data_IF_592052073801
#
_entry.id   IF_592052073801
#
_cell.length_a   1.000
_cell.length_b   1.000
_cell.length_c   1.000
_cell.angle_alpha   90.00
_cell.angle_beta   90.00
_cell.angle_gamma   90.00
#
_symmetry.space_group_name_H-M   'P 1'
#
loop_
_entity.id
_entity.type
_entity.pdbx_description
1 polymer ?
#
# COMPACT_ATOMS: atom_id res chain seq x y z
N UNK A 1 2.24 8.45 -3.44
CA UNK A 1 1.14 7.26 -3.76
C UNK A 1 0.73 6.96 -2.10
N UNK A 2 -0.31 7.17 -2.50
CA UNK A 2 -1.03 6.48 -1.18
C UNK A 2 -1.89 5.01 -1.21
N UNK A 3 -1.31 3.97 0.43
CA UNK A 3 -1.33 2.36 -0.24
C UNK A 3 -2.10 2.73 1.40
N UNK A 4 -3.22 1.36 1.16
CA UNK A 4 -3.91 0.75 2.36
C UNK A 4 -4.25 -0.74 1.77
N UNK A 5 -4.78 -0.99 3.51
CA UNK A 5 -5.12 -3.02 3.27
C UNK A 5 -6.69 -2.26 4.07
N UNK A 6 -7.37 -2.88 3.14
CA UNK A 6 -9.12 -2.68 3.16
C UNK A 6 -9.77 -4.45 4.03
N UNK A 7 -9.96 -4.18 4.72
CA UNK A 7 -10.66 -6.23 4.82
C UNK A 7 -12.37 -6.10 4.35
N UNK A 8 -12.28 -7.13 2.88
CA UNK A 8 -13.17 -7.69 2.39
C UNK A 8 -14.40 -7.96 3.35
N UNK A 9 -15.41 -7.70 3.38
CA UNK A 9 -16.51 -8.25 4.30
C UNK A 9 -18.09 -8.59 3.60
N UNK A 10 -18.46 -9.48 3.37
CA UNK A 10 -17.90 -10.66 3.44
C UNK A 10 -16.88 -11.04 2.36
N UNK A 11 -16.03 -11.93 2.87
CA UNK A 11 -15.12 -12.47 1.56
C UNK A 11 -15.84 -12.88 0.35
N UNK A 12 -15.28 -12.74 -0.96
CA UNK A 12 -15.57 -12.88 -1.93
C UNK A 12 -14.37 -13.79 -2.85
N UNK A 13 -14.72 -15.07 -3.13
CA UNK A 13 -13.64 -15.72 -4.67
C UNK A 13 -12.44 -15.90 -4.20
N UNK A 14 -12.31 -16.26 -2.38
CA UNK A 14 -10.74 -16.57 -1.93
C UNK A 14 -10.07 -15.45 -1.43
N UNK A 15 -10.39 -14.29 -1.73
CA UNK A 15 -10.05 -12.72 -1.52
C UNK A 15 -10.50 -12.46 0.07
N UNK A 16 -9.82 -11.70 0.82
CA UNK A 16 -10.42 -11.45 2.17
C UNK A 16 -10.06 -9.98 2.70
N UNK A 17 -8.75 -9.63 1.83
CA UNK A 17 -8.56 -7.99 1.79
C UNK A 17 -8.73 -7.18 0.65
N UNK A 18 -8.56 -5.93 0.34
CA UNK A 18 -8.53 -5.27 -0.59
C UNK A 18 -6.99 -4.41 -0.31
N UNK A 19 -5.85 -4.52 -1.22
CA UNK A 19 -5.26 -3.62 -1.31
C UNK A 19 -5.70 -2.37 -2.03
N UNK A 20 -5.58 -0.53 -1.86
CA UNK A 20 -6.22 0.06 -2.40
C UNK A 20 -4.45 0.95 -2.19
N UNK A 21 -5.25 1.71 -3.60
CA UNK A 21 -3.53 3.05 -3.69
C UNK A 21 -4.12 3.83 -4.81
N UNK A 22 -3.44 4.84 -4.48
CA UNK A 22 -4.12 6.37 -5.11
C UNK A 22 -3.08 7.08 -5.32
N UNK A 23 -2.84 7.44 -6.57
CA UNK A 23 -1.67 8.43 -7.23
C UNK A 23 -2.55 9.24 -7.14
N UNK A 24 -1.91 10.49 -6.30
CA UNK A 24 -2.75 12.04 -6.05
C UNK A 24 -2.36 12.76 -7.18
N UNK A 25 -1.50 12.59 -7.99
CA UNK A 25 -0.91 13.40 -9.23
C UNK A 25 -1.59 12.87 -10.58
N UNK A 26 -1.95 11.77 -10.63
CA UNK A 26 -3.02 11.59 -11.34
C UNK A 26 -4.23 11.43 -11.30
N UNK A 27 -4.70 11.17 -10.26
CA UNK A 27 -5.92 11.33 -9.76
C UNK A 27 -6.45 10.15 -9.87
N UNK A 28 -5.97 9.13 -9.58
CA UNK A 28 -6.27 7.29 -9.91
C UNK A 28 -6.12 6.36 -9.38
N UNK A 29 -7.33 5.98 -8.51
CA UNK A 29 -7.33 5.16 -7.36
C UNK A 29 -7.45 3.71 -8.10
N UNK A 30 -7.08 2.64 -7.57
CA UNK A 30 -6.97 0.95 -7.66
C UNK A 30 -7.02 0.13 -6.89
N UNK A 31 -7.76 -0.72 -6.93
CA UNK A 31 -7.93 -1.91 -5.85
C UNK A 31 -7.39 -3.42 -6.39
N UNK A 32 -6.68 -4.15 -5.53
CA UNK A 32 -6.20 -5.31 -5.83
C UNK A 32 -7.08 -6.40 -4.81
N UNK A 33 -7.26 -7.11 -5.04
CA UNK A 33 -7.71 -8.33 -4.03
C UNK A 33 -6.81 -8.90 -3.77
N UNK A 34 -6.80 -9.31 -2.28
CA UNK A 34 -5.83 -10.31 -1.63
C UNK A 34 -6.13 -11.46 -0.81
N UNK A 35 -5.82 -12.56 -0.72
CA UNK A 35 -6.23 -13.32 0.02
C UNK A 35 -6.01 -13.57 1.39
N UNK A 36 -5.04 -12.98 2.03
CA UNK A 36 -4.72 -12.21 3.19
C UNK A 36 -3.78 -10.82 3.86
N UNK A 37 -4.09 -10.19 4.68
CA UNK A 37 -3.53 -9.11 4.83
C UNK A 37 -1.93 -9.06 5.10
N UNK A 38 -1.01 -10.08 4.92
CA UNK A 38 0.36 -10.48 4.69
C UNK A 38 1.32 -9.53 4.47
N UNK A 39 2.11 -9.22 4.54
CA UNK A 39 2.89 -7.84 4.20
C UNK A 39 3.59 -8.48 3.11
N UNK A 40 3.96 -9.18 3.15
CA UNK A 40 4.02 -9.51 2.27
C UNK A 40 3.58 -9.94 0.52
N UNK A 41 2.00 -9.99 0.61
CA UNK A 41 1.38 -10.09 -0.16
C UNK A 41 1.05 -9.22 -0.68
N UNK A 42 1.03 -8.22 0.12
CA UNK A 42 0.63 -6.58 -0.24
C UNK A 42 1.98 -5.92 -0.97
N UNK A 43 3.02 -6.47 -0.51
CA UNK A 43 4.28 -5.89 -0.71
C UNK A 43 4.73 -6.72 -2.75
N UNK A 44 4.01 -7.82 -2.50
CA UNK A 44 4.34 -8.64 -4.00
C UNK A 44 3.27 -8.12 -4.91
N UNK A 45 2.09 -8.02 -4.38
CA UNK A 45 1.01 -6.98 -5.18
C UNK A 45 1.29 -5.84 -5.58
N UNK A 46 1.99 -4.70 -4.50
CA UNK A 46 2.50 -3.63 -5.66
C UNK A 46 3.19 -3.65 -6.32
N UNK A 47 4.36 -4.23 -6.25
CA UNK A 47 5.29 -4.35 -7.01
C UNK A 47 4.97 -5.11 -8.33
N UNK A 48 3.74 -6.28 -8.36
CA UNK A 48 3.45 -6.69 -10.13
C UNK A 48 2.11 -6.03 -10.17
N UNK A 49 2.10 -5.07 -10.03
CA UNK A 49 0.40 -4.54 -10.20
C UNK A 49 0.78 -3.18 -10.95
N UNK A 50 1.63 -2.09 -9.46
CA UNK A 50 1.82 -0.94 -9.71
C UNK A 50 3.13 -1.11 -10.38
N UNK A 51 4.14 -1.19 -9.97
CA UNK A 51 5.73 -0.97 -10.00
C UNK A 51 6.06 -1.29 -11.39
N UNK A 52 5.85 -2.56 -12.28
CA UNK A 52 5.37 -2.86 -13.33
C UNK A 52 5.04 -2.08 -14.49
N UNK A 53 3.96 -1.38 -13.78
CA UNK A 53 3.31 -0.15 -14.91
C UNK A 53 4.08 1.14 -14.62
N UNK A 54 3.98 1.15 -13.50
CA UNK A 54 4.46 3.23 -13.09
C UNK A 54 5.48 2.78 -13.27
N UNK A 55 6.42 2.14 -12.72
CA UNK A 55 7.61 2.81 -11.92
C UNK A 55 7.69 2.87 -10.70
N UNK A 56 8.71 2.60 -9.73
CA UNK A 56 8.82 2.85 -8.59
C UNK A 56 8.19 4.27 -8.27
N UNK A 57 7.54 4.51 -7.08
CA UNK A 57 6.60 5.11 -6.55
C UNK A 57 7.78 6.76 -5.68
N UNK A 58 8.10 7.75 -6.04
CA UNK A 58 9.06 8.91 -5.00
C UNK A 58 8.74 8.91 -3.67
N UNK A 59 7.32 8.82 -3.19
CA UNK A 59 7.03 8.93 -2.17
C UNK A 59 5.93 7.96 -2.03
N UNK A 60 6.11 7.14 -0.84
CA UNK A 60 5.05 6.28 -0.21
C UNK A 60 4.29 6.15 1.04
N UNK A 61 3.21 6.73 0.60
CA UNK A 61 2.27 6.74 1.76
C UNK A 61 1.36 5.80 2.55
N UNK A 62 1.44 5.06 3.55
CA UNK A 62 0.50 3.91 4.33
C UNK A 62 -0.07 4.35 5.60
N UNK A 63 -1.20 4.35 5.71
CA UNK A 63 -1.99 4.41 7.32
C UNK A 63 -1.57 3.47 8.45
N UNK A 64 -1.08 2.30 7.71
CA UNK A 64 -0.99 0.85 8.45
C UNK A 64 0.77 1.09 8.89
N UNK A 65 1.36 1.97 9.18
CA UNK A 65 2.76 1.62 10.04
C UNK A 65 3.71 1.23 9.87
N UNK A 66 4.19 0.78 10.48
CA UNK A 66 5.67 0.01 10.30
C UNK A 66 5.55 -1.43 9.46
N UNK A 67 4.52 -2.11 10.03
CA UNK A 67 4.60 -3.30 8.97
C UNK A 67 4.96 -3.18 7.84
N UNK A 68 4.34 -2.11 6.65
CA UNK A 68 4.83 -1.69 5.65
C UNK A 68 6.05 -1.62 5.68
N UNK A 69 6.90 -0.41 6.63
CA UNK A 69 8.02 0.05 6.12
C UNK A 69 9.12 -1.36 6.06
N UNK A 70 8.99 -2.33 6.83
CA UNK A 70 9.68 -3.60 7.47
C UNK A 70 9.32 -4.19 5.71
N UNK A 71 8.49 -4.11 5.17
CA UNK A 71 8.43 -5.54 3.57
C UNK A 71 9.26 -4.55 2.89
N UNK A 72 8.70 -3.38 2.79
CA UNK A 72 9.35 -2.39 1.61
C UNK A 72 10.73 -1.65 1.82
N UNK A 73 11.71 -2.21 2.75
CA UNK A 73 13.00 -1.49 3.25
C UNK A 73 13.73 -2.60 2.56
N UNK A 74 13.49 -3.82 2.10
CA UNK A 74 14.04 -4.83 1.37
C UNK A 74 14.14 -4.63 -0.42
N UNK A 75 13.20 -4.08 -0.49
CA UNK A 75 12.70 -3.99 -2.30
C UNK A 75 13.21 -3.11 -2.66
N UNK A 76 12.94 -1.51 -1.68
CA UNK A 76 13.83 -0.10 -2.29
C UNK A 76 15.24 -0.06 -2.78
N UNK A 77 16.02 -1.57 -1.76
CA UNK A 77 17.62 -1.34 -2.16
C UNK A 77 17.92 -1.65 -3.50
N UNK A 78 16.99 -2.37 -4.04
CA UNK A 78 17.18 -2.89 -5.50
C UNK A 78 16.49 -2.36 -6.87
N UNK A 79 15.96 -0.75 -6.62
CA UNK A 79 15.87 0.22 -7.88
C UNK A 79 16.59 1.06 -7.34
N UNK A 80 17.83 1.38 -6.90
CA UNK A 80 18.68 2.86 -6.92
C UNK A 80 17.94 4.18 -6.47
N UNK A 81 16.48 3.71 -5.87
CA UNK A 81 15.65 5.16 -5.65
C UNK A 81 15.41 5.57 -4.01
N UNK A 82 15.66 6.67 -4.01
CA UNK A 82 15.83 7.16 -2.58
C UNK A 82 13.73 7.56 -2.48
N UNK A 83 13.29 6.10 -2.05
CA UNK A 83 11.86 6.28 -1.45
C UNK A 83 12.01 6.63 -0.06
N UNK A 84 10.73 7.43 -0.10
CA UNK A 84 10.88 8.38 1.26
C UNK A 84 9.03 7.78 1.83
N UNK A 85 9.67 6.93 2.43
CA UNK A 85 7.96 6.21 3.21
C UNK A 85 7.68 7.30 4.32
N UNK A 86 6.45 8.26 3.82
CA UNK A 86 5.89 9.06 5.36
C UNK A 86 4.60 8.33 5.97
N UNK A 87 4.49 8.77 6.92
CA UNK A 87 3.21 7.88 7.89
C UNK A 87 2.39 8.86 7.98
N UNK A 88 1.19 8.96 8.28
CA UNK A 88 -0.08 9.87 8.17
C UNK A 88 -0.18 9.73 9.52
N UNK A 89 -0.06 10.70 10.76
CA UNK A 89 -0.82 10.79 11.74
C UNK A 89 -2.06 11.12 11.77
N UNK A 90 -2.88 9.82 12.21
CA UNK A 90 -4.49 10.48 12.10
C UNK A 90 -4.42 10.54 13.86
N UNK A 91 -4.84 12.07 13.71
CA UNK A 91 -5.12 12.91 14.99
C UNK A 91 -6.25 12.34 15.08
N UNK A 92 -7.28 11.31 16.07
CA UNK A 92 -8.25 11.79 16.69
C UNK A 92 -8.40 12.85 17.14
N UNK A 93 -9.42 13.67 17.26
CA UNK A 93 -10.36 14.84 17.98
C UNK A 93 -11.57 14.34 17.58
N UNK A 94 -11.78 13.38 18.68
CA UNK A 94 -13.75 13.45 18.89
C UNK A 94 -14.04 14.54 19.38
N UNK A 95 -14.77 15.36 18.94
CA UNK A 95 -15.67 16.37 19.90
C UNK A 95 -16.63 15.89 20.58
N UNK A 96 -16.72 16.38 21.59
CA UNK A 96 -17.72 16.28 22.68
C UNK A 96 -19.12 16.93 22.13
#
# INVERSE_FOLDING_TARGET
>A
MHVDLVALLPPSGGFTYLLTYVDRFLRWSKAIPLPNCTVESAAKALLERWVATNGWPVTLTTDKGSHFEEAFKGSTQYTGLHSRLDRTRVGQTVPS
#
